data_IF_702324017919
#
_entry.id   IF_702324017919
#
_cell.length_a   1.000
_cell.length_b   1.000
_cell.length_c   1.000
_cell.angle_alpha   90.00
_cell.angle_beta   90.00
_cell.angle_gamma   90.00
#
_symmetry.space_group_name_H-M   'P 1'
#
loop_
_entity.id
_entity.type
_entity.pdbx_description
1 polymer ?
#
# COMPACT_ATOMS: atom_id res chain seq x y z
N UNK A 1 -8.46 8.11 12.88
CA UNK A 1 -7.34 7.52 11.91
C UNK A 1 -7.06 7.68 10.77
N UNK A 2 -5.31 7.31 10.65
CA UNK A 2 -5.02 7.87 9.62
C UNK A 2 -4.00 6.41 8.74
N UNK A 3 -3.37 6.62 7.61
CA UNK A 3 -2.92 5.69 7.31
C UNK A 3 -1.72 6.50 6.76
N UNK A 4 -0.53 5.04 6.90
CA UNK A 4 0.73 5.51 6.88
C UNK A 4 0.98 4.21 5.60
N UNK A 5 1.67 4.96 4.90
CA UNK A 5 2.52 4.29 3.64
C UNK A 5 3.57 4.48 3.18
N UNK A 6 4.26 3.56 2.92
CA UNK A 6 5.55 3.01 2.65
C UNK A 6 5.74 3.04 1.39
N UNK A 7 6.29 4.31 1.24
CA UNK A 7 6.64 4.96 -0.31
C UNK A 7 8.41 5.13 -0.51
N UNK A 8 8.76 4.53 -0.04
CA UNK A 8 10.39 5.23 -0.09
C UNK A 8 11.55 4.26 -0.60
N UNK A 9 11.18 2.81 -1.10
CA UNK A 9 11.60 1.81 -1.72
C UNK A 9 12.22 1.89 -3.17
N UNK A 10 13.44 1.29 -3.31
CA UNK A 10 14.06 1.85 -4.50
C UNK A 10 13.59 1.05 -5.88
N UNK A 11 12.78 0.09 -5.64
CA UNK A 11 11.63 -0.57 -6.65
C UNK A 11 12.56 -1.48 -7.90
N UNK A 12 14.02 -2.20 -7.03
CA UNK A 12 14.69 -2.85 -8.25
C UNK A 12 14.07 -3.65 -9.17
N UNK A 13 13.37 -4.23 -8.76
CA UNK A 13 12.33 -5.96 -9.36
C UNK A 13 11.48 -5.10 -10.86
N UNK A 14 11.27 -3.62 -10.62
CA UNK A 14 10.21 -3.08 -11.85
C UNK A 14 11.24 -1.90 -12.25
N UNK A 15 12.43 -2.22 -12.53
CA UNK A 15 13.81 -1.39 -12.91
C UNK A 15 13.20 -0.09 -14.13
N UNK A 16 12.74 -0.88 -15.30
CA UNK A 16 12.27 -0.05 -16.27
C UNK A 16 10.99 0.61 -15.89
N UNK A 17 10.49 0.84 -15.17
CA UNK A 17 9.84 1.70 -14.92
C UNK A 17 9.90 2.40 -13.53
N UNK A 18 11.14 2.18 -12.80
CA UNK A 18 11.45 2.66 -11.42
C UNK A 18 13.01 3.38 -12.01
N UNK A 19 13.57 3.63 -12.95
CA UNK A 19 14.73 4.13 -13.65
C UNK A 19 14.08 6.08 -13.36
N UNK A 20 12.99 6.09 -14.05
CA UNK A 20 12.22 7.64 -13.89
C UNK A 20 11.86 8.10 -12.82
N UNK A 21 10.79 7.33 -12.16
CA UNK A 21 10.33 7.51 -10.78
C UNK A 21 10.06 6.57 -9.99
N UNK A 22 9.48 6.78 -8.50
CA UNK A 22 9.46 5.81 -7.73
C UNK A 22 8.37 4.64 -7.93
N UNK A 23 8.63 3.46 -7.47
CA UNK A 23 7.61 2.76 -7.27
C UNK A 23 6.31 3.00 -7.43
N UNK A 24 5.76 3.93 -5.89
CA UNK A 24 4.81 4.00 -5.93
C UNK A 24 3.79 4.74 -6.45
N UNK A 25 4.82 5.98 -7.85
CA UNK A 25 4.14 6.47 -9.05
C UNK A 25 3.95 5.70 -9.97
N UNK A 26 4.32 4.68 -10.06
CA UNK A 26 4.25 3.97 -11.29
C UNK A 26 2.81 3.82 -11.80
N UNK A 27 2.23 4.08 -12.81
CA UNK A 27 0.84 4.42 -12.81
C UNK A 27 -0.29 2.89 -13.79
N UNK A 28 -1.16 2.81 -13.20
CA UNK A 28 -2.60 1.86 -13.56
C UNK A 28 -3.47 2.98 -14.37
N UNK A 29 -3.62 2.89 -15.59
CA UNK A 29 -4.82 3.11 -16.24
C UNK A 29 -4.46 4.73 -15.94
N UNK A 30 -3.61 5.32 -16.21
CA UNK A 30 -2.73 7.11 -16.15
C UNK A 30 -3.08 7.32 -14.92
N UNK A 31 -3.60 6.66 -13.62
CA UNK A 31 -3.12 7.08 -12.41
C UNK A 31 -1.88 6.38 -11.24
N UNK A 32 -1.05 6.93 -10.28
CA UNK A 32 -0.10 5.95 -9.68
C UNK A 32 -0.52 5.47 -9.00
N UNK A 33 0.07 4.05 -8.90
CA UNK A 33 -0.69 3.05 -8.08
C UNK A 33 -1.02 3.13 -6.52
N UNK A 34 -0.16 4.42 -5.92
CA UNK A 34 -0.67 4.81 -4.34
C UNK A 34 -1.71 5.82 -4.42
N UNK A 35 -2.11 6.20 -5.64
CA UNK A 35 -3.53 7.40 -6.05
C UNK A 35 -4.65 5.87 -5.49
N UNK A 36 -4.06 4.53 -6.36
CA UNK A 36 -5.10 3.77 -6.00
C UNK A 36 -5.19 3.46 -4.47
N UNK A 37 -4.30 3.37 -4.06
CA UNK A 37 -4.15 2.30 -2.55
C UNK A 37 -4.78 3.61 -2.13
N UNK A 38 -4.59 5.17 -1.92
CA UNK A 38 -5.18 6.30 -1.52
C UNK A 38 -7.13 6.00 -1.54
N UNK A 39 -7.12 5.67 -2.84
CA UNK A 39 -8.56 5.70 -2.91
C UNK A 39 -9.34 4.40 -2.29
N UNK A 40 -8.88 3.23 -2.16
CA UNK A 40 -9.32 2.48 -1.19
C UNK A 40 -9.55 2.99 0.25
N UNK A 41 -8.60 3.13 0.54
CA UNK A 41 -8.97 3.63 2.18
C UNK A 41 -9.73 4.61 2.34
N UNK A 42 -10.25 5.61 1.25
CA UNK A 42 -10.86 7.12 1.48
C UNK A 42 -12.42 6.16 0.71
N UNK A 43 -12.76 5.37 0.19
CA UNK A 43 -13.87 4.39 -0.01
C UNK A 43 -14.77 4.03 1.56
N UNK A 44 -13.37 3.89 2.44
CA UNK A 44 -13.87 3.27 3.36
C UNK A 44 -13.79 4.58 4.22
N UNK A 45 -13.54 5.93 4.50
CA UNK A 45 -13.70 6.78 5.08
C UNK A 45 -13.13 7.49 5.42
N UNK A 46 -11.32 6.83 4.94
CA UNK A 46 -10.38 7.06 5.75
C UNK A 46 -9.59 8.31 4.89
N UNK A 47 -9.17 9.75 5.29
CA UNK A 47 -8.85 10.67 4.13
C UNK A 47 -7.57 11.42 4.50
N UNK A 48 -6.79 10.57 5.69
CA UNK A 48 -5.41 10.97 6.08
C UNK A 48 -4.60 10.18 6.07
N UNK A 49 -3.49 10.81 5.38
CA UNK A 49 -2.23 9.77 4.81
C UNK A 49 -0.96 10.26 4.96
N UNK A 50 0.14 9.82 6.04
CA UNK A 50 0.99 9.96 6.04
C UNK A 50 2.24 8.76 5.20
N UNK A 51 2.45 9.75 4.13
CA UNK A 51 3.63 9.13 3.11
C UNK A 51 5.14 9.14 3.75
N UNK A 52 5.56 8.08 4.00
CA UNK A 52 7.01 7.70 4.36
C UNK A 52 7.19 8.01 2.72
N UNK A 53 8.41 9.28 2.63
CA UNK A 53 9.20 9.15 1.65
C UNK A 53 10.20 8.83 1.37
N UNK A 54 11.27 8.32 0.53
CA UNK A 54 12.59 8.38 0.62
C UNK A 54 13.26 8.08 -1.32
N UNK A 55 13.52 7.34 -1.96
CA UNK A 55 14.23 7.08 -3.21
C UNK A 55 13.47 8.10 -4.12
N UNK A 56 13.42 9.24 -4.43
CA UNK A 56 13.34 9.84 -5.40
C UNK A 56 11.84 10.41 -5.06
N UNK A 57 11.36 10.73 -3.53
CA UNK A 57 10.20 11.55 -3.01
C UNK A 57 9.94 12.69 -3.41
N UNK A 58 10.78 13.43 -4.05
CA UNK A 58 10.22 14.45 -4.89
C UNK A 58 9.12 14.65 -5.68
N UNK A 59 9.73 13.42 -6.42
CA UNK A 59 8.40 13.02 -7.59
C UNK A 59 6.99 12.95 -6.84
N UNK A 60 6.75 12.37 -5.68
CA UNK A 60 5.68 12.07 -4.69
C UNK A 60 5.29 13.51 -4.07
N UNK A 61 6.34 14.55 -4.18
CA UNK A 61 5.79 15.63 -3.33
C UNK A 61 5.45 16.68 -4.93
N UNK A 62 6.23 16.88 -5.76
CA UNK A 62 5.20 17.20 -6.75
C UNK A 62 4.09 17.07 -7.58
N UNK A 63 3.79 15.92 -7.27
CA UNK A 63 2.57 15.15 -7.61
C UNK A 63 1.58 15.41 -6.69
N UNK A 64 1.41 15.74 -5.50
CA UNK A 64 0.75 16.26 -5.14
C UNK A 64 0.53 17.77 -4.83
N UNK A 65 1.49 18.81 -4.94
CA UNK A 65 1.88 20.06 -5.25
C UNK A 65 0.85 20.58 -6.31
N UNK A 66 1.27 19.74 -7.22
CA UNK A 66 0.10 19.87 -8.72
C UNK A 66 -0.66 19.10 -8.42
N UNK A 67 -1.44 18.80 -7.87
CA UNK A 67 -2.49 17.73 -7.69
C UNK A 67 -3.66 18.40 -8.05
N UNK A 68 -4.18 19.96 -7.82
CA UNK A 68 -5.32 20.14 -8.62
C UNK A 68 -4.90 20.67 -10.32
N UNK A 69 -3.63 20.30 -10.74
CA UNK A 69 -3.36 20.38 -11.85
C UNK A 69 -3.79 19.02 -13.03
N UNK A 70 -3.72 18.61 -12.36
CA UNK A 70 -4.42 17.12 -12.60
C UNK A 70 -5.09 16.71 -12.35
N UNK A 71 -6.51 17.22 -11.57
CA UNK A 71 -7.73 16.86 -10.94
C UNK A 71 -8.53 17.83 -11.62
N UNK A 72 -8.50 19.21 -12.15
CA UNK A 72 -8.74 20.27 -12.59
C UNK A 72 -8.92 21.15 -13.77
N UNK A 73 -10.22 21.90 -14.47
CA UNK A 73 -9.82 22.50 -14.95
C UNK A 73 -8.90 24.09 -14.61
N UNK A 74 -7.94 23.93 -15.27
CA UNK A 74 -7.36 25.82 -14.59
C UNK A 74 -6.79 26.80 -15.48
N UNK A 75 -7.39 28.18 -14.96
CA UNK A 75 -6.92 28.87 -16.19
C UNK A 75 -5.57 29.69 -15.39
N UNK A 76 -4.51 29.86 -16.55
CA UNK A 76 -3.37 30.92 -15.83
C UNK A 76 -3.65 32.30 -16.57
N UNK A 77 -3.84 33.20 -15.56
CA UNK A 77 -3.39 34.65 -16.22
C UNK A 77 -1.87 34.72 -16.27
N UNK A 78 -0.98 34.86 -17.31
CA UNK A 78 0.25 35.36 -17.50
C UNK A 78 0.42 36.87 -17.31
N UNK A 79 -0.50 37.59 -17.30
CA UNK A 79 0.20 38.98 -17.25
C UNK A 79 -0.42 39.04 -15.74
N UNK A 80 -1.34 38.77 -15.05
CA UNK A 80 -1.33 39.25 -13.51
C UNK A 80 -0.76 37.75 -12.73
N UNK A 81 0.01 37.11 -13.36
CA UNK A 81 0.58 36.21 -12.20
C UNK A 81 -0.57 34.93 -11.58
N UNK A 82 -1.43 34.77 -11.98
CA UNK A 82 -2.96 34.26 -11.45
C UNK A 82 -2.95 33.01 -11.79
N UNK A 83 -3.28 32.23 -11.29
CA UNK A 83 -3.76 30.85 -11.00
C UNK A 83 -5.39 30.37 -10.54
N UNK A 84 -6.07 30.19 -11.65
CA UNK A 84 -7.67 29.93 -10.78
C UNK A 84 -8.22 28.31 -11.12
N UNK A 85 -8.64 27.59 -10.33
CA UNK A 85 -8.88 26.58 -10.09
C UNK A 85 -10.61 26.31 -10.39
N UNK A 86 -10.87 25.88 -11.80
CA UNK A 86 -12.44 25.41 -11.81
C UNK A 86 -12.44 24.04 -11.70
N UNK A 87 -14.21 23.74 -10.98
CA UNK A 87 -14.45 22.40 -11.13
C UNK A 87 -13.36 21.39 -10.29
N UNK A 88 -13.48 21.80 -8.85
CA UNK A 88 -12.65 20.98 -8.14
C UNK A 88 -12.98 19.82 -7.66
N UNK A 89 -12.49 18.19 -8.60
CA UNK A 89 -12.34 17.22 -8.48
C UNK A 89 -11.34 16.34 -7.50
N UNK A 90 -10.73 17.37 -6.86
CA UNK A 90 -9.79 16.78 -6.23
C UNK A 90 -10.81 15.78 -5.06
N UNK A 91 -10.12 15.05 -4.38
CA UNK A 91 -10.39 14.02 -3.25
C UNK A 91 -10.17 14.80 -1.93
N UNK A 92 -11.18 14.47 -1.00
CA UNK A 92 -11.07 14.77 0.16
C UNK A 92 -9.80 14.67 0.75
N UNK A 93 -8.82 14.26 0.87
CA UNK A 93 -7.64 14.17 1.12
C UNK A 93 -6.99 15.26 1.75
N UNK A 94 -6.17 14.79 3.05
CA UNK A 94 -5.05 15.60 4.02
C UNK A 94 -3.67 14.59 3.57
N UNK A 95 -2.64 15.23 3.14
CA UNK A 95 -1.98 14.31 2.60
C UNK A 95 -0.46 15.25 3.31
N UNK A 96 0.40 14.07 4.13
CA UNK A 96 1.57 14.46 4.75
C UNK A 96 2.60 14.04 4.39
N UNK A 97 3.26 14.63 3.69
CA UNK A 97 4.91 14.03 2.99
C UNK A 97 6.27 14.19 3.93
N UNK A 98 6.30 13.10 4.11
CA UNK A 98 7.56 12.95 5.10
C UNK A 98 8.83 12.54 4.67
N UNK A 99 9.62 13.19 4.18
CA UNK A 99 11.16 12.56 4.18
C UNK A 99 11.85 11.66 5.28
N UNK A 100 11.67 10.53 5.22
CA UNK A 100 12.22 9.52 5.69
C UNK A 100 13.39 8.82 5.67
N UNK A 101 14.17 9.35 4.54
CA UNK A 101 15.41 9.14 3.89
C UNK A 101 15.54 7.77 3.18
N UNK A 102 16.90 7.94 2.18
CA UNK A 102 16.78 6.76 1.24
C UNK A 102 17.47 5.37 1.76
N UNK A 103 18.08 4.98 2.54
CA UNK A 103 18.33 3.94 3.27
C UNK A 103 17.36 3.49 4.20
N UNK A 104 16.51 3.92 4.80
CA UNK A 104 15.56 3.98 6.35
C UNK A 104 15.38 2.04 5.47
N UNK A 105 15.01 1.35 6.13
CA UNK A 105 13.85 0.17 6.44
C UNK A 105 13.05 0.09 7.04
N UNK A 106 12.16 -1.00 6.53
CA UNK A 106 10.40 -0.50 7.19
C UNK A 106 10.32 0.00 8.03
N UNK A 107 10.78 -0.69 9.16
CA UNK A 107 10.83 -0.19 10.58
C UNK A 107 11.26 0.83 10.72
N UNK A 108 12.80 1.14 10.16
CA UNK A 108 13.21 2.71 10.36
C UNK A 108 11.94 4.13 9.59
N UNK A 109 11.50 3.93 8.72
CA UNK A 109 10.66 4.81 7.76
C UNK A 109 9.34 5.13 8.90
N UNK A 110 8.57 3.88 9.85
CA UNK A 110 7.64 4.06 10.51
C UNK A 110 8.29 4.48 11.80
N UNK A 111 9.21 4.77 12.43
CA UNK A 111 9.39 5.09 13.52
C UNK A 111 9.97 6.88 12.98
N UNK A 112 10.03 7.10 12.09
CA UNK A 112 10.32 8.42 11.41
C UNK A 112 9.16 8.94 11.25
N UNK A 113 7.69 8.61 11.34
CA UNK A 113 6.57 9.42 11.23
C UNK A 113 5.65 9.15 12.87
N UNK A 114 6.69 8.92 13.61
CA UNK A 114 5.78 8.66 15.23
C UNK A 114 4.97 9.55 15.99
N UNK A 115 5.92 10.52 15.51
CA UNK A 115 4.97 12.36 16.18
C UNK A 115 3.70 12.47 15.36
N UNK A 116 3.28 11.92 14.31
CA UNK A 116 2.23 12.11 13.47
C UNK A 116 1.13 11.16 14.11
N UNK A 117 1.57 9.95 14.43
CA UNK A 117 0.93 8.59 14.87
C UNK A 117 0.99 8.51 16.66
N UNK A 118 1.49 8.76 17.36
CA UNK A 118 1.74 8.28 18.43
C UNK A 118 0.20 8.71 19.39
N UNK A 119 -0.48 9.60 18.94
CA UNK A 119 -1.73 10.27 19.96
C UNK A 119 -3.21 9.53 19.25
N UNK A 120 -3.08 8.52 18.18
CA UNK A 120 -4.16 8.01 17.61
C UNK A 120 -4.35 6.46 18.58
N UNK A 121 -5.21 5.63 18.59
CA UNK A 121 -5.99 4.77 19.37
C UNK A 121 -5.49 3.87 18.13
N UNK A 122 -5.80 4.18 17.06
CA UNK A 122 -4.98 2.89 16.33
C UNK A 122 -4.55 3.37 14.42
N UNK A 123 -4.03 3.28 14.23
CA UNK A 123 -3.61 3.26 12.57
C UNK A 123 -3.17 2.47 11.72
N UNK A 124 -3.93 2.72 9.94
CA UNK A 124 -3.47 1.87 9.60
C UNK A 124 -2.13 1.87 8.74
N UNK A 125 -1.56 0.53 8.38
CA UNK A 125 -0.21 0.88 8.02
C UNK A 125 -0.03 -0.25 6.47
N UNK A 126 0.43 0.51 5.92
CA UNK A 126 0.66 -0.26 4.21
C UNK A 126 1.45 -0.30 3.60
N UNK A 127 1.99 -1.59 2.08
CA UNK A 127 3.07 -0.79 1.79
C UNK A 127 2.55 0.20 0.12
N UNK A 128 3.31 0.98 -0.32
CA UNK A 128 2.98 1.37 -2.03
C UNK A 128 2.87 0.94 -3.15
N UNK A 129 2.81 -0.41 -2.58
CA UNK A 129 3.04 -1.03 -4.09
C UNK A 129 1.96 -2.25 -4.25
N UNK A 130 0.87 -2.51 -3.60
CA UNK A 130 0.14 -3.52 -3.76
C UNK A 130 -1.63 -2.82 -3.60
N UNK A 131 -2.44 -3.47 -4.71
CA UNK A 131 -4.01 -3.41 -4.46
C UNK A 131 -4.83 -4.52 -3.81
N UNK A 132 -6.03 -4.00 -3.76
CA UNK A 132 -6.63 -5.11 -3.20
C UNK A 132 -8.09 -5.29 -2.80
N UNK A 133 -9.03 -5.97 -3.21
CA UNK A 133 -10.41 -5.55 -2.34
C UNK A 133 -11.08 -5.68 -1.31
N UNK A 134 -9.74 -5.51 -0.25
CA UNK A 134 -9.99 -5.74 1.31
C UNK A 134 -11.13 -4.67 1.63
N UNK A 135 -11.93 -5.37 2.65
CA UNK A 135 -12.89 -4.72 3.55
C UNK A 135 -12.10 -4.05 4.78
N UNK A 136 -11.49 -2.97 4.22
CA UNK A 136 -11.00 -2.26 5.68
C UNK A 136 -11.72 -2.11 6.74
N UNK A 137 -12.88 -1.13 6.67
CA UNK A 137 -13.68 -1.21 7.75
C UNK A 137 -13.84 -2.34 8.57
N UNK A 138 -13.63 -4.09 8.10
CA UNK A 138 -14.23 -4.71 8.91
C UNK A 138 -12.37 -5.39 9.37
N UNK A 139 -11.84 -4.83 9.08
CA UNK A 139 -10.69 -5.30 9.79
C UNK A 139 -9.98 -4.25 10.56
N UNK A 140 -10.67 -2.96 10.46
CA UNK A 140 -10.43 -2.30 11.93
C UNK A 140 -11.44 -2.70 13.10
N UNK A 141 -12.41 -3.10 12.57
CA UNK A 141 -13.67 -3.45 13.64
C UNK A 141 -12.80 -4.75 14.14
N UNK A 142 -12.24 -5.87 13.21
CA UNK A 142 -11.74 -6.96 13.80
C UNK A 142 -10.58 -6.45 14.77
N UNK A 143 -9.66 -5.34 14.58
CA UNK A 143 -8.63 -5.06 15.57
C UNK A 143 -8.55 -4.50 16.82
N UNK A 144 -10.27 -3.78 16.62
CA UNK A 144 -10.57 -3.47 17.57
C UNK A 144 -11.54 -4.14 18.65
N UNK A 145 -11.86 -5.32 18.31
CA UNK A 145 -12.34 -6.32 18.85
C UNK A 145 -11.44 -7.24 19.58
N UNK A 146 -10.25 -7.73 18.81
CA UNK A 146 -9.60 -8.38 19.69
C UNK A 146 -8.46 -7.62 20.82
N UNK A 147 -7.86 -6.34 20.68
CA UNK A 147 -7.85 -5.66 21.67
C UNK A 147 -5.93 -5.62 21.79
N UNK A 148 -5.30 -6.94 20.57
CA UNK A 148 -4.19 -6.98 20.59
C UNK A 148 -3.39 -5.47 19.76
N UNK A 149 -1.65 -5.39 19.64
CA UNK A 149 -1.25 -4.46 19.41
C UNK A 149 -1.02 -4.26 17.79
N UNK A 150 -1.20 -5.47 17.40
CA UNK A 150 -1.10 -5.38 15.84
C UNK A 150 -2.15 -6.66 14.75
N UNK A 151 -2.94 -6.64 13.49
CA UNK A 151 -3.66 -7.05 12.69
C UNK A 151 -2.82 -7.11 11.48
N UNK A 152 -2.45 -7.91 10.85
CA UNK A 152 -1.84 -7.90 9.31
C UNK A 152 -3.01 -8.54 8.67
N UNK A 153 -3.38 -8.03 7.43
CA UNK A 153 -4.03 -9.17 6.61
C UNK A 153 -3.04 -10.25 5.73
N UNK A 154 -3.49 -11.58 6.16
CA UNK A 154 -3.29 -12.92 5.51
C UNK A 154 -3.69 -12.79 4.78
N UNK A 155 -3.26 -13.22 3.43
CA UNK A 155 -3.86 -13.40 1.97
C UNK A 155 -3.50 -14.48 0.97
N UNK A 156 -3.87 -15.21 0.11
CA UNK A 156 -2.78 -15.93 -0.46
C UNK A 156 -2.57 -15.40 -1.61
N UNK A 157 -0.72 -15.78 -1.94
CA UNK A 157 -0.18 -14.79 -3.19
C UNK A 157 -0.87 -15.28 -4.58
N UNK A 158 -1.25 -14.30 -5.52
CA UNK A 158 -1.51 -14.65 -6.77
C UNK A 158 -0.43 -15.97 -7.55
N UNK A 159 -0.86 -16.92 -8.08
CA UNK A 159 -0.78 -17.82 -8.82
C UNK A 159 0.40 -17.64 -10.08
N UNK A 160 1.74 -18.07 -9.47
CA UNK A 160 2.63 -18.07 -10.83
C UNK A 160 3.09 -18.97 -11.90
N UNK A 161 2.49 -20.25 -11.07
CA UNK A 161 2.89 -21.55 -11.76
C UNK A 161 2.08 -22.40 -11.63
N UNK A 162 2.45 -23.21 -12.65
CA UNK A 162 1.47 -24.76 -12.52
C UNK A 162 1.43 -25.39 -11.43
N UNK A 163 0.83 -26.01 -10.40
CA UNK A 163 0.85 -26.84 -9.45
C UNK A 163 0.38 -28.16 -10.21
N UNK A 164 1.24 -29.02 -9.57
CA UNK A 164 1.65 -30.78 -10.02
C UNK A 164 1.42 -31.21 -8.30
N UNK A 165 0.03 -32.07 -8.44
CA UNK A 165 0.10 -33.54 -7.48
C UNK A 165 0.88 -34.97 -8.52
N UNK A 166 1.91 -35.11 -7.68
CA UNK A 166 2.97 -36.04 -8.35
C UNK A 166 2.85 -37.56 -7.08
N UNK A 167 1.98 -38.77 -7.66
CA UNK A 167 2.28 -40.19 -7.02
C UNK A 167 2.70 -40.95 -7.95
N UNK A 168 3.98 -41.12 -7.15
CA UNK A 168 4.94 -42.25 -7.87
C UNK A 168 5.23 -41.90 -9.52
N UNK A 169 5.85 -40.60 -9.51
CA UNK A 169 6.37 -40.00 -10.94
C UNK A 169 4.95 -39.76 -12.09
N UNK A 170 3.86 -40.28 -11.69
CA UNK A 170 2.72 -39.63 -12.45
C UNK A 170 1.92 -38.39 -11.96
N UNK A 171 1.41 -37.39 -12.66
CA UNK A 171 1.03 -36.28 -12.34
C UNK A 171 -0.90 -37.00 -12.50
N UNK A 172 -1.19 -36.69 -11.00
CA UNK A 172 -2.46 -37.21 -10.80
C UNK A 172 -3.73 -35.96 -11.28
N UNK A 173 -2.83 -34.87 -10.61
CA UNK A 173 -3.26 -33.44 -11.27
C UNK A 173 -2.39 -32.54 -11.34
N UNK A 174 -3.81 -31.24 -12.38
CA UNK A 174 -2.49 -30.30 -13.26
C UNK A 174 -3.58 -29.12 -12.82
N UNK A 175 -2.88 -28.38 -11.97
CA UNK A 175 -4.35 -26.34 -12.12
C UNK A 175 -3.00 -25.56 -12.39
N UNK A 176 -3.12 -24.82 -13.10
CA UNK A 176 -2.68 -23.84 -14.19
C UNK A 176 -2.94 -22.37 -12.88
N UNK A 177 -1.67 -21.95 -12.58
CA UNK A 177 -1.92 -21.34 -11.28
C UNK A 177 -2.75 -21.20 -10.27
N UNK A 178 -2.74 -21.97 -9.18
CA UNK A 178 -3.76 -21.85 -8.36
C UNK A 178 -3.58 -20.79 -7.53
N UNK A 179 -4.09 -20.52 -6.65
CA UNK A 179 -4.18 -19.01 -5.76
C UNK A 179 -3.26 -20.29 -4.52
N UNK A 180 -1.83 -19.88 -4.52
CA UNK A 180 -1.24 -20.26 -3.27
C UNK A 180 -0.86 -21.45 -2.80
N UNK A 181 0.26 -21.91 -2.48
CA UNK A 181 0.59 -23.18 -2.57
C UNK A 181 -0.48 -24.02 -0.77
N UNK A 182 -1.33 -23.15 -0.55
CA UNK A 182 -1.85 -23.53 0.74
C UNK A 182 -1.34 -22.79 1.83
N UNK A 183 -0.27 -21.84 1.82
CA UNK A 183 -0.14 -21.00 2.71
C UNK A 183 -0.40 -19.40 2.40
N UNK A 184 -1.09 -19.07 3.30
CA UNK A 184 -1.19 -17.38 3.76
C UNK A 184 0.10 -16.64 3.51
N UNK A 185 -0.09 -15.84 3.24
CA UNK A 185 1.22 -14.63 3.32
C UNK A 185 1.17 -13.29 3.90
N UNK A 186 1.67 -12.45 4.39
CA UNK A 186 1.43 -11.06 4.81
C UNK A 186 1.04 -10.49 3.36
N UNK A 187 -0.44 -9.89 3.45
CA UNK A 187 -0.50 -9.06 2.52
C UNK A 187 -0.67 -7.41 2.67
N UNK A 188 0.25 -6.74 3.96
CA UNK A 188 -0.01 -5.56 4.25
C UNK A 188 -0.78 -5.64 4.80
N UNK A 189 -1.40 -4.34 4.61
CA UNK A 189 -2.87 -3.46 5.27
C UNK A 189 -3.12 -4.13 6.45
N UNK A 190 -1.86 -3.58 7.33
CA UNK A 190 -1.97 -3.51 8.64
C UNK A 190 -3.20 -2.26 9.17
N UNK A 191 -3.24 -2.71 10.75
CA UNK A 191 -4.07 -2.18 11.59
C UNK A 191 -3.44 -2.24 12.61
N UNK A 192 -2.51 -1.22 13.17
CA UNK A 192 -1.88 -1.33 14.35
C UNK A 192 -2.01 0.10 15.75
N UNK A 193 -1.47 -0.57 16.98
CA UNK A 193 -1.33 0.14 18.00
C UNK A 193 -0.12 1.38 17.69
N UNK A 194 -0.03 2.21 18.20
CA UNK A 194 0.89 3.16 18.28
C UNK A 194 2.46 2.67 18.99
N UNK A 195 1.63 1.65 20.18
CA UNK A 195 2.58 1.17 21.08
C UNK A 195 3.42 -0.07 20.23
N UNK A 196 3.32 -0.52 18.96
CA UNK A 196 4.39 -1.13 17.96
C UNK A 196 5.44 -0.30 18.20
N UNK A 197 5.63 0.75 18.01
CA UNK A 197 6.51 2.27 17.71
C UNK A 197 7.83 1.73 18.94
N UNK A 198 7.68 1.38 20.37
CA UNK A 198 8.30 0.64 21.02
C UNK A 198 9.31 -0.45 20.47
N UNK A 199 9.14 -1.53 19.37
CA UNK A 199 9.94 -2.36 18.93
C UNK A 199 10.63 -1.93 17.99
N UNK A 200 11.15 -0.81 17.24
CA UNK A 200 12.31 -0.29 16.25
C UNK A 200 13.02 0.86 16.94
N UNK A 201 14.19 0.00 16.83
CA UNK A 201 15.47 0.45 17.46
C UNK A 201 16.10 1.79 16.62
N UNK A 202 16.44 1.52 15.75
CA UNK A 202 16.73 2.23 14.25
C UNK A 202 16.11 2.36 13.14
N UNK A 203 17.00 3.08 12.33
CA UNK A 203 16.31 3.35 10.82
C UNK A 203 16.78 2.09 9.65
N UNK A 204 17.74 1.07 10.50
CA UNK A 204 17.93 -0.54 9.92
C UNK A 204 17.00 -1.40 10.23
N UNK A 205 15.87 -0.90 11.17
CA UNK A 205 15.08 -1.95 11.58
C UNK A 205 13.98 -2.47 10.26
N UNK A 206 13.82 -3.86 10.13
CA UNK A 206 13.04 -4.06 9.41
C UNK A 206 11.95 -4.53 10.19
N UNK A 207 10.71 -4.03 9.56
CA UNK A 207 9.10 -4.16 10.38
C UNK A 207 9.27 -5.91 10.03
N UNK A 208 9.40 -6.56 9.00
CA UNK A 208 8.81 -7.69 8.48
C UNK A 208 9.71 -8.83 9.58
N UNK A 209 10.94 -8.33 10.15
CA UNK A 209 12.03 -9.15 10.91
C UNK A 209 11.71 -8.76 12.62
N UNK A 210 12.47 -8.47 13.15
CA UNK A 210 12.07 -8.27 14.67
C UNK A 210 10.50 -7.80 14.77
N UNK A 211 10.43 -6.85 14.91
CA UNK A 211 8.90 -6.42 15.17
C UNK A 211 7.84 -7.80 15.19
N UNK A 212 7.64 -7.51 13.40
CA UNK A 212 6.59 -8.65 13.59
C UNK A 212 6.69 -10.02 14.39
N UNK A 213 7.70 -10.72 14.54
CA UNK A 213 8.16 -11.87 15.30
C UNK A 213 7.82 -11.51 16.32
N UNK A 214 8.46 -10.89 17.11
CA UNK A 214 8.42 -10.30 18.45
C UNK A 214 6.69 -10.21 18.97
N UNK A 215 5.87 -9.38 18.33
CA UNK A 215 4.29 -9.17 18.58
C UNK A 215 3.63 -10.85 18.28
N UNK A 216 4.15 -11.79 17.22
CA UNK A 216 3.53 -12.80 17.45
C UNK A 216 4.15 -13.83 18.42
N UNK A 217 5.53 -13.56 18.62
CA UNK A 217 5.94 -14.82 20.17
C UNK A 217 4.98 -13.80 21.38
N UNK A 218 4.99 -12.72 21.78
CA UNK A 218 3.59 -11.87 22.61
C UNK A 218 2.62 -12.28 22.73
N UNK A 219 2.17 -12.62 21.38
CA UNK A 219 0.35 -13.31 21.15
C UNK A 219 -0.34 -11.74 20.93
N UNK A 220 0.25 -10.80 20.40
CA UNK A 220 -0.08 -9.94 20.24
C UNK A 220 -0.62 -9.34 18.56
N UNK A 221 0.25 -10.43 17.94
CA UNK A 221 -0.18 -9.82 16.25
C UNK A 221 -1.34 -11.32 16.20
N UNK A 222 -2.61 -10.45 15.50
CA UNK A 222 -3.72 -11.33 14.87
C UNK A 222 -3.26 -11.38 13.03
N UNK A 223 -4.21 -12.20 12.45
CA UNK A 223 -4.52 -12.13 11.36
C UNK A 223 -5.69 -12.04 10.94
N UNK A 224 -5.95 -11.03 10.07
CA UNK A 224 -7.80 -10.70 9.11
C UNK A 224 -6.75 -11.43 8.11
N UNK A 225 -8.28 -12.36 7.77
CA UNK A 225 -8.39 -13.71 6.47
C UNK A 225 -8.60 -12.98 5.26
N UNK A 226 -8.11 -12.60 4.50
CA UNK A 226 -8.76 -12.19 2.96
C UNK A 226 -8.79 -13.41 2.08
N UNK A 227 -9.62 -13.53 1.87
CA UNK A 227 -9.96 -14.33 0.44
C UNK A 227 -10.10 -13.79 -1.02
N UNK A 228 -10.19 -12.77 -0.84
CA UNK A 228 -10.67 -11.49 -1.97
C UNK A 228 -9.36 -11.20 -3.32
N UNK A 229 -9.15 -10.51 -4.02
CA UNK A 229 -8.41 -9.77 -4.75
C UNK A 229 -7.03 -9.23 -3.89
N UNK A 230 -6.20 -9.84 -4.18
CA UNK A 230 -4.99 -9.21 -3.85
C UNK A 230 -3.52 -9.25 -4.84
N UNK A 231 -3.06 -7.73 -4.98
CA UNK A 231 -1.93 -8.47 -6.34
C UNK A 231 -0.95 -7.22 -5.69
N UNK A 232 0.19 -7.37 -5.50
CA UNK A 232 1.47 -6.47 -5.35
C UNK A 232 1.69 -6.35 -7.05
N UNK A 233 2.31 -4.84 -7.35
CA UNK A 233 3.29 -4.18 -8.95
C UNK A 233 4.53 -4.31 -8.63
N UNK A 234 5.22 -5.77 -8.38
CA UNK A 234 6.26 -5.94 -8.44
C UNK A 234 7.46 -6.19 -9.71
N UNK A 235 6.42 -6.38 -10.68
CA UNK A 235 6.96 -6.64 -11.78
C UNK A 235 6.48 -6.15 -12.88
N UNK A 236 7.33 -5.80 -14.24
CA UNK A 236 6.08 -5.40 -15.63
C UNK A 236 5.48 -6.12 -15.74
N UNK A 237 4.56 -7.42 -15.95
CA UNK A 237 3.95 -8.41 -15.88
C UNK A 237 2.99 -8.11 -14.88
N UNK A 238 3.33 -8.12 -13.48
CA UNK A 238 1.98 -7.36 -12.83
C UNK A 238 1.55 -5.93 -12.88
N UNK A 239 2.42 -5.11 -13.55
CA UNK A 239 1.75 -3.61 -13.89
C UNK A 239 1.14 -4.13 -15.22
N UNK A 240 1.65 -4.38 -16.30
CA UNK A 240 0.59 -4.92 -17.28
C UNK A 240 -0.88 -5.69 -17.06
N UNK A 241 -1.01 -6.89 -15.94
CA UNK A 241 -2.05 -7.56 -15.56
C UNK A 241 -2.60 -6.39 -14.76
N UNK A 242 -2.83 -5.69 -14.31
CA UNK A 242 -3.07 -4.30 -13.50
C UNK A 242 -4.46 -3.54 -14.46
N UNK A 243 -2.99 -2.78 -15.22
CA UNK A 243 -3.59 -2.18 -16.47
C UNK A 243 -4.91 -2.61 -17.12
N UNK A 244 -4.26 -4.04 -17.37
CA UNK A 244 -5.29 -4.64 -18.46
C UNK A 244 -6.63 -4.71 -17.62
N UNK A 245 -6.91 -5.19 -16.40
CA UNK A 245 -7.81 -5.10 -15.45
C UNK A 245 -8.84 -3.95 -15.10
N UNK A 246 -8.16 -2.58 -15.40
CA UNK A 246 -8.49 -0.93 -15.35
C UNK A 246 -8.84 -1.05 -16.70
N UNK A 247 -8.38 -1.33 -17.54
CA UNK A 247 -9.04 -1.06 -18.92
C UNK A 247 -10.30 -1.58 -19.06
N UNK A 248 -10.16 -2.81 -18.74
CA UNK A 248 -11.39 -3.78 -19.35
C UNK A 248 -12.71 -3.37 -18.31
N UNK A 249 -12.27 -2.46 -17.15
CA UNK A 249 -13.76 -1.90 -16.10
C UNK A 249 -13.74 -3.58 -15.53
N UNK A 250 -12.91 -4.39 -14.94
CA UNK A 250 -12.76 -5.20 -13.87
C UNK A 250 -11.75 -5.52 -12.71
N UNK A 251 -11.03 -4.47 -12.52
CA UNK A 251 -10.13 -3.91 -11.55
C UNK A 251 -11.25 -4.29 -10.10
N UNK A 252 -10.80 -5.38 -9.49
CA UNK A 252 -11.47 -5.80 -8.15
C UNK A 252 -11.49 -4.59 -7.20
N UNK A 253 -10.46 -3.89 -6.99
CA UNK A 253 -9.73 -3.23 -5.84
C UNK A 253 -10.63 -1.35 -6.16
N UNK A 254 -11.38 -1.69 -7.67
CA UNK A 254 -11.96 -0.24 -7.64
C UNK A 254 -13.47 -0.05 -7.03
N UNK A 255 -13.54 -0.31 -5.42
CA UNK A 255 -14.36 -0.10 -4.65
C UNK A 255 -15.33 0.91 -4.59
N UNK A 256 -14.78 2.17 -5.27
CA UNK A 256 -15.28 3.77 -5.26
C UNK A 256 -15.57 3.61 -6.71
N UNK A 257 -16.80 5.01 -6.66
CA UNK A 257 -17.65 5.02 -8.11
C UNK A 257 -16.89 5.79 -9.14
#
# INVERSE_FOLDING_TARGET
MKVVILAGGLGTRLSEETSVKPKPMVEIGGKPILWHIMKQYSAHGINDFIICCGYKGYIIKEYFANYFLHMSDVTFDMKENKMEVHHKRAEPWTVTLVDTGDNSMTGGRLARVADYIKDEEAFCFTYGDGVSDIDITKSIEFHQAHGKQATLTATFPPGRFGALDITSGKVDNFKEKPRGDGAMINGGFFVLSPRVLQLIDSDSCIWEQYPLNRLADDGELMAYEHNGFWQPMDTLRDKLYLDELWQAGKAPWKIWE
#
